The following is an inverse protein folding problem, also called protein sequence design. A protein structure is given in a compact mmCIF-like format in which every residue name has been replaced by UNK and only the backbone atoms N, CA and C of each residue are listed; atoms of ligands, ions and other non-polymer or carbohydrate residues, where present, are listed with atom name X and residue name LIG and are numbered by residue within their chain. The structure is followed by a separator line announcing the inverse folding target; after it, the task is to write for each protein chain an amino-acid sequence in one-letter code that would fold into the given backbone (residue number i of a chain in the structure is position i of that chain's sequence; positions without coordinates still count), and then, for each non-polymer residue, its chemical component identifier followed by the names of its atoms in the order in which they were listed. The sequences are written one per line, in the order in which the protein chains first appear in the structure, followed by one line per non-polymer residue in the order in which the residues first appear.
data_IF_253625361008
#
_entry.id   IF_253625361008
#
_cell.length_a   1.000
_cell.length_b   1.000
_cell.length_c   1.000
_cell.angle_alpha   90.00
_cell.angle_beta   90.00
_cell.angle_gamma   90.00
#
_symmetry.space_group_name_H-M   'P 1'
#
loop_
_entity.id
_entity.type
_entity.pdbx_description
1 polymer ?
#
# COMPACT_ATOMS: atom_id res chain seq x y z
N UNK A 1 13.54 -30.13 -8.64
CA UNK A 1 12.34 -29.97 -7.93
C UNK A 1 11.99 -31.36 -7.08
N UNK A 2 12.87 -32.32 -6.42
CA UNK A 2 12.66 -32.88 -5.26
C UNK A 2 12.97 -32.40 -4.63
N UNK A 3 13.24 -31.13 -3.89
CA UNK A 3 14.02 -30.91 -2.94
C UNK A 3 12.42 -29.86 -2.16
N UNK A 4 12.52 -28.93 -3.67
CA UNK A 4 10.64 -28.34 -3.44
C UNK A 4 9.47 -29.32 -2.98
N UNK A 5 9.18 -30.76 -4.17
CA UNK A 5 8.35 -31.57 -3.39
C UNK A 5 8.31 -32.09 -2.06
N UNK A 6 10.08 -31.98 -1.48
CA UNK A 6 10.11 -32.58 -0.19
C UNK A 6 9.81 -31.50 0.73
N UNK A 7 10.10 -30.28 0.42
CA UNK A 7 10.06 -29.22 1.21
C UNK A 7 8.13 -28.83 1.24
N UNK A 8 7.77 -29.28 0.33
CA UNK A 8 5.78 -29.15 0.63
C UNK A 8 5.22 -30.13 0.98
N UNK A 9 5.73 -31.56 1.38
CA UNK A 9 5.47 -32.50 2.18
C UNK A 9 5.93 -32.41 3.92
N UNK A 10 6.98 -31.69 4.33
CA UNK A 10 7.41 -31.43 5.57
C UNK A 10 6.43 -30.05 6.43
N UNK A 11 6.09 -29.18 4.98
CA UNK A 11 5.42 -27.89 5.21
C UNK A 11 4.64 -27.38 6.12
N UNK A 12 3.92 -26.84 6.95
CA UNK A 12 3.18 -25.58 7.46
C UNK A 12 2.30 -25.65 6.67
N UNK A 13 0.81 -26.44 6.97
CA UNK A 13 -0.51 -26.07 5.88
C UNK A 13 -1.28 -24.43 6.41
N UNK A 14 -0.64 -23.80 7.46
CA UNK A 14 -1.04 -22.63 8.00
C UNK A 14 -0.47 -21.89 6.81
N UNK A 15 1.14 -21.70 6.35
CA UNK A 15 2.09 -20.97 5.83
C UNK A 15 1.71 -20.73 4.50
N UNK A 16 1.31 -21.99 3.58
CA UNK A 16 0.96 -22.14 2.17
C UNK A 16 -0.65 -21.23 2.40
N UNK A 17 -1.67 -21.68 3.24
CA UNK A 17 -2.53 -20.74 3.37
C UNK A 17 -2.67 -19.65 3.16
N UNK A 18 -1.97 -18.85 4.32
CA UNK A 18 -1.61 -17.26 4.32
C UNK A 18 -0.91 -16.75 2.87
N UNK A 19 0.11 -17.69 2.63
CA UNK A 19 0.65 -17.28 1.18
C UNK A 19 0.02 -17.17 0.00
N UNK A 20 -1.28 -18.20 -0.58
CA UNK A 20 -2.23 -18.04 -1.17
C UNK A 20 -3.60 -16.50 -1.21
N UNK A 21 -3.46 -16.38 0.12
CA UNK A 21 -4.59 -15.53 0.47
C UNK A 21 -3.69 -13.76 0.15
N UNK A 22 -2.43 -14.01 0.35
CA UNK A 22 -1.40 -13.07 0.10
C UNK A 22 -2.07 -12.76 -1.44
N UNK A 23 -1.03 -13.77 -2.18
CA UNK A 23 -0.80 -13.43 -3.39
C UNK A 23 -2.18 -13.27 -3.80
N UNK A 24 -3.21 -14.39 -3.46
CA UNK A 24 -5.03 -13.63 -3.92
C UNK A 24 -5.27 -12.09 -4.09
N UNK A 25 -4.93 -11.71 -2.83
CA UNK A 25 -5.63 -10.65 -2.62
C UNK A 25 -4.40 -9.52 -3.61
N UNK A 26 -2.94 -9.68 -3.31
CA UNK A 26 -2.08 -8.51 -4.50
C UNK A 26 -2.42 -8.77 -6.13
N UNK A 27 -3.21 -10.41 -6.67
CA UNK A 27 -3.68 -10.60 -7.82
C UNK A 27 -4.49 -9.87 -8.17
N UNK A 28 -5.60 -10.10 -6.92
CA UNK A 28 -6.81 -8.80 -7.62
C UNK A 28 -6.45 -7.40 -7.52
N UNK A 29 -5.94 -7.12 -6.77
CA UNK A 29 -5.18 -5.49 -6.97
C UNK A 29 -4.85 -5.37 -8.30
N UNK A 30 -3.88 -5.88 -8.83
CA UNK A 30 -3.14 -5.78 -10.36
C UNK A 30 -4.10 -5.99 -11.39
N UNK A 31 -5.28 -6.88 -11.30
CA UNK A 31 -6.45 -7.20 -12.06
C UNK A 31 -7.16 -5.84 -12.12
N UNK A 32 -7.52 -5.66 -11.28
CA UNK A 32 -8.77 -4.24 -11.39
C UNK A 32 -7.57 -3.03 -11.87
N UNK A 33 -6.61 -3.19 -11.54
CA UNK A 33 -5.08 -1.78 -11.97
C UNK A 33 -4.88 -1.43 -13.73
N UNK A 34 -4.99 -3.05 -14.00
CA UNK A 34 -5.03 -3.27 -15.44
C UNK A 34 -5.92 -3.25 -16.21
N UNK A 35 -7.31 -3.56 -16.00
CA UNK A 35 -8.53 -3.13 -15.94
C UNK A 35 -8.77 -1.70 -16.46
N UNK A 36 -8.54 -1.04 -15.25
CA UNK A 36 -9.06 0.81 -15.22
C UNK A 36 -7.89 0.80 -16.54
N UNK A 37 -6.38 0.99 -16.43
CA UNK A 37 -5.39 1.30 -17.75
C UNK A 37 -5.69 0.56 -19.03
N UNK A 38 -6.58 -0.22 -19.29
CA UNK A 38 -7.13 -0.78 -20.45
C UNK A 38 -8.35 -0.13 -21.08
N UNK A 39 -8.85 0.47 -20.12
CA UNK A 39 -10.68 0.98 -20.98
C UNK A 39 -9.94 2.59 -21.29
N UNK A 40 -8.87 3.22 -20.09
CA UNK A 40 -8.36 4.50 -20.39
C UNK A 40 -8.00 4.48 -21.86
N UNK A 41 -6.90 3.84 -22.05
CA UNK A 41 -6.39 3.39 -23.49
C UNK A 41 -7.15 3.23 -24.68
N UNK A 42 -8.26 2.47 -24.32
CA UNK A 42 -9.53 2.26 -25.58
C UNK A 42 -10.09 3.63 -25.61
N UNK A 43 -10.51 3.62 -24.62
CA UNK A 43 -11.30 5.66 -25.01
C UNK A 43 -10.00 6.52 -25.18
N UNK A 44 -8.68 6.48 -24.75
CA UNK A 44 -8.21 7.68 -25.35
C UNK A 44 -7.91 7.34 -26.90
N UNK A 45 -8.22 6.03 -27.87
CA UNK A 45 -7.69 5.53 -28.66
C UNK A 45 -9.37 6.43 -29.29
N UNK A 46 -10.45 6.06 -28.94
CA UNK A 46 -11.61 6.62 -29.16
C UNK A 46 -11.64 7.78 -29.41
N UNK A 47 -10.85 8.77 -28.61
CA UNK A 47 -11.08 10.41 -28.50
C UNK A 47 -10.70 10.38 -29.61
N UNK A 48 -9.31 10.25 -30.01
CA UNK A 48 -7.95 10.42 -30.83
C UNK A 48 -8.61 10.42 -32.38
N UNK A 49 -9.49 9.34 -32.69
CA UNK A 49 -10.21 8.92 -33.91
C UNK A 49 -11.45 10.33 -33.95
N UNK A 50 -12.11 10.41 -32.92
CA UNK A 50 -13.52 11.90 -33.12
C UNK A 50 -12.70 12.90 -33.07
N UNK A 51 -11.48 13.49 -32.44
CA UNK A 51 -11.07 14.88 -32.99
C UNK A 51 -10.14 14.62 -34.09
N UNK A 52 -9.66 13.42 -34.79
CA UNK A 52 -9.10 13.70 -35.79
C UNK A 52 -10.27 13.78 -37.35
N UNK A 53 -11.45 13.34 -37.19
CA UNK A 53 -12.50 13.28 -37.80
C UNK A 53 -12.70 15.12 -37.58
N UNK A 54 -13.24 15.47 -36.72
CA UNK A 54 -13.45 17.31 -36.57
C UNK A 54 -12.39 18.07 -36.74
N UNK A 55 -10.78 17.20 -36.58
CA UNK A 55 -9.69 18.47 -37.11
C UNK A 55 -9.45 17.84 -38.62
N UNK A 56 -9.96 17.06 -39.64
CA UNK A 56 -9.65 16.58 -40.74
C UNK A 56 -7.96 16.02 -40.73
N UNK A 57 -7.74 15.50 -39.44
CA UNK A 57 -6.38 15.00 -39.56
C UNK A 57 -6.59 13.87 -39.73
N UNK A 58 -5.15 12.75 -40.34
CA UNK A 58 -5.17 11.40 -39.81
C UNK A 58 -4.93 11.06 -38.55
N UNK A 59 -5.89 10.12 -38.07
CA UNK A 59 -5.65 9.88 -36.27
C UNK A 59 -4.51 9.00 -36.60
N UNK A 60 -3.60 8.68 -37.43
CA UNK A 60 -2.20 7.64 -37.15
C UNK A 60 -1.19 9.03 -36.47
N UNK A 61 -1.17 10.17 -37.39
CA UNK A 61 -0.29 11.28 -36.92
C UNK A 61 -1.09 11.41 -35.19
N UNK A 62 -1.95 11.63 -34.50
CA UNK A 62 -2.14 11.80 -33.42
C UNK A 62 -1.72 10.84 -32.41
N UNK A 63 -1.83 9.30 -33.14
CA UNK A 63 -1.69 8.32 -32.37
C UNK A 63 -0.23 7.96 -32.49
N UNK A 64 0.61 8.41 -33.10
CA UNK A 64 1.57 8.11 -33.01
C UNK A 64 2.76 9.18 -32.31
N UNK A 65 2.06 10.16 -32.34
CA UNK A 65 2.50 11.15 -31.02
C UNK A 65 1.86 11.15 -29.86
N UNK A 66 1.15 10.51 -29.50
CA UNK A 66 0.70 10.08 -28.10
C UNK A 66 1.30 8.96 -27.48
N UNK A 67 1.18 8.03 -28.56
CA UNK A 67 2.25 6.14 -28.55
C UNK A 67 3.34 6.76 -27.92
N UNK A 68 4.06 8.09 -28.14
CA UNK A 68 5.74 8.54 -27.88
C UNK A 68 5.69 8.92 -26.75
N UNK A 69 4.30 9.63 -26.93
CA UNK A 69 4.44 10.58 -25.08
C UNK A 69 4.11 9.50 -23.90
N UNK A 70 3.49 8.47 -24.53
CA UNK A 70 3.20 7.18 -23.42
C UNK A 70 4.55 6.41 -23.41
N UNK A 71 5.45 6.33 -24.58
CA UNK A 71 6.56 5.49 -24.18
C UNK A 71 7.60 6.33 -23.27
N UNK A 72 7.86 7.93 -23.80
CA UNK A 72 8.84 8.92 -23.31
C UNK A 72 8.55 9.13 -21.91
N UNK A 73 7.21 8.84 -21.11
CA UNK A 73 6.53 9.35 -19.68
C UNK A 73 7.59 9.04 -18.86
N UNK A 74 8.48 7.66 -18.65
CA UNK A 74 9.16 7.20 -17.80
C UNK A 74 10.18 7.60 -17.62
N UNK A 75 11.02 8.11 -18.53
CA UNK A 75 12.07 9.19 -18.79
C UNK A 75 11.87 10.34 -17.72
N UNK A 76 11.07 11.17 -17.80
CA UNK A 76 11.09 12.24 -17.01
C UNK A 76 10.61 12.17 -15.52
N UNK A 77 11.07 11.08 -14.80
CA UNK A 77 11.52 10.49 -13.67
C UNK A 77 12.89 10.06 -13.42
N UNK A 78 14.29 10.24 -14.14
CA UNK A 78 15.15 9.97 -14.43
C UNK A 78 16.05 10.21 -13.24
N UNK A 79 15.73 9.94 -12.17
CA UNK A 79 16.88 9.57 -10.76
C UNK A 79 17.83 8.85 -10.99
N UNK A 80 19.38 9.60 -10.82
CA UNK A 80 20.19 8.40 -10.18
C UNK A 80 20.24 7.47 -8.89
N UNK A 81 20.19 5.97 -9.14
CA UNK A 81 19.53 4.87 -8.47
C UNK A 81 18.25 4.65 -8.67
N UNK A 82 17.20 5.19 -9.82
CA UNK A 82 16.05 4.63 -10.08
C UNK A 82 16.19 3.40 -11.36
N UNK A 83 16.65 3.27 -11.64
CA UNK A 83 17.08 2.35 -13.04
C UNK A 83 15.92 1.47 -12.88
N UNK A 84 15.51 0.76 -12.16
CA UNK A 84 15.03 -0.74 -11.84
C UNK A 84 13.47 -0.49 -12.07
N UNK A 85 13.10 1.18 -11.41
CA UNK A 85 11.72 1.75 -11.44
C UNK A 85 11.28 2.40 -12.51
N UNK A 86 12.05 2.49 -13.42
CA UNK A 86 12.56 2.98 -14.95
C UNK A 86 11.92 1.73 -15.79
N UNK A 87 12.74 0.76 -15.85
CA UNK A 87 12.71 -0.44 -16.73
C UNK A 87 11.01 -0.59 -16.41
N UNK A 88 10.77 -1.11 -14.87
CA UNK A 88 9.60 -1.51 -15.02
C UNK A 88 8.06 -0.35 -15.18
N UNK A 89 8.14 0.63 -15.36
CA UNK A 89 7.49 2.04 -16.11
C UNK A 89 7.42 1.68 -17.10
N UNK A 90 8.62 1.50 -17.61
CA UNK A 90 8.85 1.20 -19.49
C UNK A 90 8.05 -0.01 -19.98
N UNK A 91 8.18 -1.12 -19.87
CA UNK A 91 7.59 -2.16 -19.62
C UNK A 91 6.26 -1.98 -19.74
N UNK A 92 5.97 -1.20 -18.82
CA UNK A 92 4.08 -1.40 -18.10
C UNK A 92 3.61 -0.55 -19.72
N UNK A 93 4.51 0.66 -19.47
CA UNK A 93 3.66 2.09 -21.26
C UNK A 93 4.08 1.12 -22.48
N UNK A 94 4.98 0.77 -22.53
CA UNK A 94 4.89 -0.22 -23.79
C UNK A 94 3.50 -0.84 -23.65
N UNK A 95 3.48 -1.76 -22.52
CA UNK A 95 2.04 -2.90 -22.60
C UNK A 95 0.57 -1.90 -23.28
N UNK A 96 0.77 -0.62 -22.50
CA UNK A 96 -0.04 0.18 -23.00
C UNK A 96 -0.42 1.52 -24.41
N UNK A 97 1.05 1.53 -24.96
CA UNK A 97 1.08 1.95 -26.07
C UNK A 97 0.56 1.20 -26.63
N UNK A 98 0.52 -0.21 -26.81
CA UNK A 98 0.09 -1.48 -27.76
C UNK A 98 -1.17 -1.55 -27.69
N UNK A 99 -1.75 -1.66 -26.08
CA UNK A 99 -3.16 -1.76 -26.24
C UNK A 99 -3.81 -0.21 -26.99
N UNK A 100 -3.30 1.01 -27.22
CA UNK A 100 -3.96 1.95 -26.87
C UNK A 100 -3.86 2.26 -28.65
N UNK A 101 -2.68 1.86 -29.70
CA UNK A 101 -2.62 1.18 -31.30
C UNK A 101 -3.77 0.25 -31.71
N UNK A 102 -3.65 -0.33 -30.60
CA UNK A 102 -4.73 -2.27 -31.13
C UNK A 102 -5.84 -1.32 -31.60
N UNK A 103 -6.11 -0.34 -30.28
CA UNK A 103 -7.58 0.03 -30.24
C UNK A 103 -7.46 1.37 -31.32
N UNK A 104 -6.37 2.42 -31.61
CA UNK A 104 -6.59 2.76 -33.25
C UNK A 104 -6.92 2.29 -34.03
N UNK A 105 -6.35 1.14 -34.37
CA UNK A 105 -6.57 0.07 -35.93
C UNK A 105 -8.34 0.17 -35.81
N UNK A 106 -8.78 -0.46 -35.15
CA UNK A 106 -10.14 -1.21 -35.21
C UNK A 106 -11.14 0.05 -35.46
N UNK A 107 -12.17 -0.31 -36.31
CA UNK A 107 -13.29 0.57 -36.74
C UNK A 107 -13.93 0.48 -35.54
N UNK A 108 -14.47 2.05 -35.20
CA UNK A 108 -14.89 2.19 -34.53
C UNK A 108 -16.34 2.87 -34.57
N UNK A 109 -17.32 2.44 -34.39
CA UNK A 109 -18.77 2.96 -35.00
C UNK A 109 -19.04 4.41 -33.90
N UNK A 110 -19.44 5.05 -34.40
CA UNK A 110 -19.89 6.48 -33.85
C UNK A 110 -20.63 6.33 -32.81
N UNK A 111 -21.21 5.49 -32.39
CA UNK A 111 -22.81 5.28 -31.46
C UNK A 111 -21.63 4.41 -30.29
N UNK A 112 -20.18 3.95 -30.42
CA UNK A 112 -19.60 3.49 -29.37
C UNK A 112 -18.78 4.15 -28.43
N UNK A 113 -18.53 5.57 -28.74
CA UNK A 113 -17.92 6.63 -27.87
C UNK A 113 -18.61 6.76 -26.58
N UNK A 114 -19.58 7.07 -26.64
CA UNK A 114 -20.55 6.94 -25.11
C UNK A 114 -20.41 5.95 -24.19
N UNK A 115 -20.28 4.74 -25.16
CA UNK A 115 -19.97 3.09 -24.41
C UNK A 115 -18.92 3.41 -23.78
N UNK A 116 -17.88 3.42 -24.29
CA UNK A 116 -16.38 3.27 -24.09
C UNK A 116 -15.90 4.78 -22.65
N UNK A 117 -16.67 5.95 -22.56
CA UNK A 117 -16.59 6.67 -21.96
C UNK A 117 -17.12 6.36 -20.48
N UNK A 118 -18.44 5.57 -20.34
CA UNK A 118 -19.06 5.13 -19.67
C UNK A 118 -18.89 3.77 -18.59
N UNK A 119 -17.61 3.08 -19.58
CA UNK A 119 -17.28 2.41 -19.17
C UNK A 119 -16.06 2.54 -18.24
N UNK A 120 -15.84 3.78 -18.85
CA UNK A 120 -14.30 3.97 -17.96
C UNK A 120 -14.27 4.55 -16.70
N UNK A 121 -15.67 5.53 -17.05
CA UNK A 121 -15.94 5.52 -15.61
C UNK A 121 -16.10 4.88 -14.28
N UNK A 122 -16.90 3.87 -14.97
CA UNK A 122 -17.21 2.81 -14.01
C UNK A 122 -16.11 1.99 -13.81
N UNK A 123 -15.42 1.99 -14.98
CA UNK A 123 -13.95 1.10 -14.56
C UNK A 123 -13.01 2.13 -14.10
N UNK A 124 -12.93 3.27 -13.36
CA UNK A 124 -12.12 3.88 -12.67
C UNK A 124 -12.89 3.83 -11.48
N UNK A 125 -14.08 4.06 -11.16
CA UNK A 125 -15.32 4.05 -9.56
C UNK A 125 -14.83 2.16 -9.09
N UNK A 126 -15.15 1.07 -10.05
CA UNK A 126 -14.48 0.07 -9.88
C UNK A 126 -13.48 0.03 -8.96
N UNK A 127 -12.47 0.30 -9.58
CA UNK A 127 -10.88 0.25 -8.74
C UNK A 127 -10.88 0.76 -7.79
N UNK A 128 -10.83 1.76 -7.72
CA UNK A 128 -10.98 2.80 -6.65
C UNK A 128 -11.68 2.15 -5.25
N UNK A 129 -13.14 1.74 -5.44
CA UNK A 129 -13.66 1.36 -4.66
C UNK A 129 -13.19 -0.13 -4.13
N UNK A 130 -12.27 -1.19 -5.24
CA UNK A 130 -12.03 -2.33 -4.87
C UNK A 130 -10.91 -2.42 -3.95
N UNK A 131 -9.76 -0.88 -4.06
CA UNK A 131 -8.57 -0.79 -3.71
C UNK A 131 -9.15 -0.68 -1.99
N UNK A 132 -9.93 0.44 -2.04
CA UNK A 132 -10.61 0.31 -0.58
C UNK A 132 -10.66 -0.80 -0.01
N UNK A 133 -11.91 -1.63 -0.82
CA UNK A 133 -12.45 -2.42 -0.02
C UNK A 133 -11.88 -4.02 0.36
N UNK A 134 -11.03 -4.16 -0.39
CA UNK A 134 -10.12 -5.37 -0.31
C UNK A 134 -8.60 -4.85 0.65
N UNK A 135 -8.70 -3.48 0.48
CA UNK A 135 -7.55 -3.38 1.58
C UNK A 135 -8.62 -3.52 3.55
N UNK A 136 -9.70 -3.32 3.16
CA UNK A 136 -10.30 -3.27 4.21
C UNK A 136 -10.25 -4.72 4.92
N UNK A 137 -11.16 -5.69 3.47
CA UNK A 137 -11.25 -6.77 4.00
C UNK A 137 -10.29 -7.82 4.59
N UNK A 138 -9.13 -7.47 3.92
CA UNK A 138 -7.81 -8.15 3.89
C UNK A 138 -7.08 -7.77 5.77
N UNK A 139 -7.12 -6.73 5.82
CA UNK A 139 -7.03 -5.95 7.28
C UNK A 139 -7.67 -6.70 8.17
N UNK A 140 -9.17 -6.73 7.95
CA UNK A 140 -10.05 -7.41 8.95
C UNK A 140 -9.90 -8.82 9.35
N UNK A 141 -9.46 -9.81 7.74
CA UNK A 141 -9.02 -11.15 8.06
C UNK A 141 -7.53 -11.12 9.16
N UNK A 142 -6.92 -10.14 8.66
CA UNK A 142 -5.33 -10.06 9.57
C UNK A 142 -5.49 -10.02 11.06
N UNK A 143 -6.10 -9.26 11.24
CA UNK A 143 -6.81 -8.68 12.86
C UNK A 143 -7.58 -9.49 13.59
N UNK A 144 -8.54 -10.38 12.47
CA UNK A 144 -9.33 -11.67 13.15
C UNK A 144 -8.52 -12.81 13.56
N UNK A 145 -7.26 -13.47 12.79
CA UNK A 145 -6.84 -14.30 12.74
C UNK A 145 -5.28 -14.20 13.08
N UNK A 146 -4.58 -13.21 12.64
CA UNK A 146 -3.10 -13.70 12.73
C UNK A 146 -2.57 -12.37 13.69
N UNK A 147 -2.89 -11.30 13.70
CA UNK A 147 -2.37 -10.05 14.52
C UNK A 147 -3.61 -9.38 15.67
N UNK A 148 -2.89 -8.95 16.38
CA UNK A 148 -3.67 -8.66 17.36
C UNK A 148 -4.24 -7.29 17.29
N UNK A 149 -4.88 -6.72 17.24
CA UNK A 149 -4.80 -5.71 17.04
C UNK A 149 -5.09 -4.67 18.01
N UNK A 150 -5.83 -4.89 19.15
CA UNK A 150 -5.69 -4.33 20.14
C UNK A 150 -4.22 -4.01 20.81
N UNK A 151 -3.14 -4.96 21.13
CA UNK A 151 -1.65 -4.76 21.41
C UNK A 151 -1.07 -3.69 20.51
N UNK A 152 -1.52 -4.03 19.18
CA UNK A 152 -1.06 -2.81 18.06
C UNK A 152 -1.25 -1.58 18.35
N UNK A 153 -2.37 -0.72 19.54
CA UNK A 153 -3.04 0.07 19.50
C UNK A 153 -3.83 0.44 18.23
N UNK A 154 -4.04 0.19 17.62
CA UNK A 154 -4.97 0.42 16.67
C UNK A 154 -6.26 0.27 16.80
N UNK A 155 -7.51 1.39 16.67
CA UNK A 155 -8.90 1.30 17.66
C UNK A 155 -9.47 2.43 17.30
N UNK A 156 -10.95 2.31 16.59
CA UNK A 156 -11.84 3.55 16.42
C UNK A 156 -12.13 4.00 18.02
N UNK A 157 -12.48 5.23 17.94
CA UNK A 157 -12.42 6.44 19.04
C UNK A 157 -13.54 6.38 19.57
N UNK A 158 -14.68 5.46 19.45
CA UNK A 158 -15.64 4.51 20.39
C UNK A 158 -14.65 3.59 21.31
N UNK A 159 -13.89 2.87 20.44
CA UNK A 159 -13.42 1.72 21.46
C UNK A 159 -12.28 1.83 22.44
N UNK A 160 -12.07 0.97 23.11
CA UNK A 160 -11.47 1.47 24.69
C UNK A 160 -9.98 1.14 24.25
N UNK A 161 -9.29 2.35 25.46
CA UNK A 161 -8.10 2.78 25.22
C UNK A 161 -6.93 1.17 25.14
N UNK A 162 -5.95 1.39 24.66
CA UNK A 162 -5.16 0.28 24.04
C UNK A 162 -4.63 -0.26 25.37
N UNK A 163 -4.44 -1.55 25.94
CA UNK A 163 -4.29 -2.02 27.84
C UNK A 163 -3.08 -1.47 27.90
N UNK A 164 -2.45 -1.65 28.87
CA UNK A 164 -1.28 -1.30 29.23
C UNK A 164 0.21 -2.24 29.28
N UNK A 165 -0.27 -3.13 28.08
CA UNK A 165 0.46 -3.92 27.25
C UNK A 165 0.45 -3.65 26.34
N UNK A 166 1.03 -2.66 25.54
CA UNK A 166 1.17 -2.58 24.10
C UNK A 166 2.28 -2.44 23.25
N UNK A 167 2.09 -2.32 22.17
CA UNK A 167 3.48 -1.92 21.08
C UNK A 167 4.39 -1.02 21.82
N UNK A 168 3.95 0.04 22.24
CA UNK A 168 4.26 1.22 22.20
C UNK A 168 5.35 1.15 23.75
N UNK A 169 4.81 0.66 25.00
CA UNK A 169 5.26 0.18 25.63
C UNK A 169 6.59 -0.84 25.89
N UNK A 170 6.30 -1.98 24.96
CA UNK A 170 7.30 -2.91 25.00
C UNK A 170 8.15 -2.40 24.00
N UNK A 171 8.44 -1.49 22.66
CA UNK A 171 9.08 -1.01 22.19
C UNK A 171 10.10 0.08 22.62
N UNK A 172 9.78 0.36 23.95
CA UNK A 172 11.01 0.74 24.80
C UNK A 172 11.53 0.25 25.46
N UNK A 173 11.39 -1.14 25.59
CA UNK A 173 12.41 -2.17 25.98
C UNK A 173 13.58 -1.77 25.86
N UNK A 174 14.83 -1.56 26.87
CA UNK A 174 15.79 -1.84 26.02
C UNK A 174 16.96 -2.85 25.86
N UNK A 175 16.88 -4.00 26.21
CA UNK A 175 17.36 -5.07 25.49
C UNK A 175 16.57 -5.31 24.27
N UNK A 176 17.25 -5.03 23.19
CA UNK A 176 16.76 -5.45 21.70
C UNK A 176 16.19 -6.85 21.42
N UNK A 177 16.94 -7.96 21.66
CA UNK A 177 16.69 -9.35 21.45
C UNK A 177 15.34 -9.44 22.12
N UNK A 178 15.51 -8.88 23.58
CA UNK A 178 13.86 -9.25 24.26
C UNK A 178 12.86 -8.46 23.73
N UNK A 179 13.39 -7.28 23.67
CA UNK A 179 12.01 -6.48 22.37
C UNK A 179 11.67 -7.04 21.92
N UNK A 180 12.50 -7.57 20.69
CA UNK A 180 12.31 -8.26 19.83
C UNK A 180 11.29 -9.30 19.86
N UNK A 181 11.51 -10.27 21.03
CA UNK A 181 11.07 -11.41 21.03
C UNK A 181 9.84 -11.49 21.55
N UNK A 182 9.50 -10.00 22.54
CA UNK A 182 8.38 -9.86 23.38
C UNK A 182 7.38 -9.20 22.55
N UNK A 183 7.64 -8.54 21.55
CA UNK A 183 6.68 -7.83 20.46
C UNK A 183 6.15 -9.22 19.44
N UNK A 184 7.07 -9.68 18.93
CA UNK A 184 6.89 -10.86 17.69
C UNK A 184 5.69 -11.56 18.63
N UNK A 185 5.83 -12.11 19.53
CA UNK A 185 4.95 -12.96 20.49
C UNK A 185 3.55 -12.38 21.32
N UNK A 186 3.92 -11.53 21.16
CA UNK A 186 2.40 -10.22 21.40
C UNK A 186 1.71 -9.92 20.24
N UNK A 187 2.35 -9.80 19.05
CA UNK A 187 1.46 -9.02 18.32
C UNK A 187 0.77 -10.00 17.42
N UNK A 188 1.66 -11.04 17.22
CA UNK A 188 1.30 -12.10 15.95
C UNK A 188 0.50 -13.75 17.26
N UNK A 189 -0.60 -13.55 16.84
CA UNK A 189 -1.46 -14.67 17.04
C UNK A 189 -0.82 -16.30 17.40
N UNK A 190 -0.87 -16.74 18.15
CA UNK A 190 -0.11 -18.54 18.68
C UNK A 190 -0.04 -18.93 17.30
N UNK A 191 -1.33 -19.18 16.82
CA UNK A 191 -1.15 -20.09 15.34
C UNK A 191 -0.40 -19.85 14.32
N UNK A 192 -0.45 -18.69 13.95
CA UNK A 192 0.72 -17.93 13.20
C UNK A 192 2.17 -17.74 13.59
N UNK A 193 2.44 -17.87 14.62
CA UNK A 193 4.10 -17.11 14.95
C UNK A 193 5.22 -18.18 14.51
N UNK A 194 4.92 -19.48 14.29
CA UNK A 194 6.14 -19.89 13.47
C UNK A 194 6.02 -19.60 11.86
N UNK A 195 4.91 -18.75 11.22
CA UNK A 195 5.08 -18.59 9.68
C UNK A 195 4.87 -16.55 9.37
N UNK A 196 4.69 -16.34 10.41
CA UNK A 196 4.15 -14.71 10.75
C UNK A 196 5.36 -14.03 11.43
N UNK A 197 6.06 -12.84 11.25
CA UNK A 197 6.78 -12.14 11.93
C UNK A 197 6.62 -10.93 11.76
N UNK A 198 7.33 -9.86 12.90
CA UNK A 198 7.31 -8.68 12.81
C UNK A 198 9.26 -8.40 12.30
N UNK A 199 8.77 -8.32 10.94
CA UNK A 199 10.43 -8.07 10.45
C UNK A 199 10.87 -6.84 10.41
N UNK A 200 10.68 -5.90 10.67
CA UNK A 200 11.03 -4.50 11.05
C UNK A 200 10.14 -3.64 11.31
N UNK A 201 10.18 -2.86 12.84
CA UNK A 201 10.02 -1.76 13.37
C UNK A 201 10.61 -0.04 13.21
N UNK A 202 9.66 0.18 12.41
CA UNK A 202 10.76 1.38 12.05
C UNK A 202 10.09 2.63 13.17
N UNK A 203 10.88 3.63 13.74
CA UNK A 203 10.16 4.70 14.60
C UNK A 203 10.51 5.85 14.25
N UNK A 204 9.40 6.64 14.10
CA UNK A 204 10.02 7.94 13.42
C UNK A 204 9.30 9.00 15.05
N UNK A 205 9.97 9.76 15.14
CA UNK A 205 9.97 10.77 16.63
C UNK A 205 10.08 12.15 15.75
N UNK A 206 8.97 12.93 15.68
CA UNK A 206 9.09 14.30 15.18
C UNK A 206 8.73 15.05 16.47
N UNK A 207 9.55 15.77 16.78
CA UNK A 207 10.20 16.89 17.26
C UNK A 207 9.32 18.38 17.23
N UNK A 208 9.09 19.17 17.90
CA UNK A 208 9.35 20.74 17.73
C UNK A 208 9.11 21.61 18.65
N UNK A 209 8.96 22.55 18.78
CA UNK A 209 9.39 23.87 19.93
C UNK A 209 7.68 24.15 20.44
N UNK A 210 8.25 23.54 21.74
CA UNK A 210 6.60 24.21 22.37
C UNK A 210 6.84 25.56 23.02
N UNK A 211 6.20 26.71 23.08
CA UNK A 211 5.88 27.83 23.49
C UNK A 211 5.30 27.74 24.51
N UNK A 212 5.62 27.92 25.78
CA UNK A 212 4.97 28.31 27.11
C UNK A 212 4.81 29.27 27.93
N UNK A 213 4.85 30.16 28.94
CA UNK A 213 4.66 30.95 29.74
C UNK A 213 4.63 30.33 31.22
N UNK A 214 5.84 30.88 32.17
CA UNK A 214 4.83 30.33 33.60
C UNK A 214 3.61 30.84 33.98
N UNK A 215 2.44 30.15 34.52
CA UNK A 215 1.18 30.58 34.76
C UNK A 215 1.38 31.41 35.89
N UNK A 216 2.48 31.44 36.40
CA UNK A 216 2.46 32.57 38.06
C UNK A 216 2.95 34.04 37.16
N UNK A 217 3.64 34.16 36.32
CA UNK A 217 4.04 35.54 36.04
C UNK A 217 3.17 36.34 34.80
N UNK A 218 1.92 36.25 34.81
CA UNK A 218 0.91 36.48 34.14
C UNK A 218 1.21 36.83 32.15
N UNK A 219 0.99 38.09 32.00
CA UNK A 219 0.80 37.56 30.68
C UNK A 219 2.58 38.83 29.88
N UNK A 220 2.96 38.89 31.09
CA UNK A 220 3.85 39.93 31.08
C UNK A 220 5.53 38.55 31.14
N UNK A 221 4.97 37.02 31.27
CA UNK A 221 5.93 36.37 31.64
C UNK A 221 7.16 36.16 30.15
N UNK A 222 8.40 36.09 30.42
CA UNK A 222 9.33 35.90 29.40
C UNK A 222 8.57 34.08 28.63
N UNK A 223 8.65 34.33 27.25
CA UNK A 223 8.15 33.18 26.46
C UNK A 223 9.04 32.15 26.67
N UNK A 224 9.28 31.25 26.89
CA UNK A 224 9.97 30.07 27.07
C UNK A 224 9.60 28.83 26.13
N UNK A 225 10.78 28.37 25.83
CA UNK A 225 10.61 27.50 24.74
C UNK A 225 11.97 26.06 24.67
N UNK A 226 10.71 25.15 24.33
CA UNK A 226 11.87 23.52 24.82
C UNK A 226 11.23 22.83 23.59
N UNK A 227 12.00 21.64 23.04
CA UNK A 227 11.97 20.88 22.05
C UNK A 227 11.30 20.41 23.16
N UNK A 228 10.20 19.57 22.26
CA UNK A 228 8.93 18.20 22.86
C UNK A 228 8.54 17.60 21.91
N UNK A 229 8.78 16.13 22.22
CA UNK A 229 8.43 15.11 21.09
C UNK A 229 6.83 15.08 20.86
N UNK A 230 6.28 15.78 19.68
CA UNK A 230 4.98 16.02 19.28
C UNK A 230 4.53 14.62 19.17
N UNK A 231 5.26 14.20 18.04
CA UNK A 231 4.36 12.82 17.28
C UNK A 231 5.52 11.40 17.69
N UNK A 232 5.26 10.56 18.06
CA UNK A 232 5.88 9.05 17.74
C UNK A 232 4.84 7.83 16.81
N UNK A 233 5.49 8.00 15.99
CA UNK A 233 5.29 6.65 14.70
C UNK A 233 5.75 5.65 14.67
N UNK A 234 5.11 4.72 14.19
CA UNK A 234 5.33 3.43 14.39
C UNK A 234 5.10 2.51 13.07
N UNK A 235 6.17 1.81 11.93
CA UNK A 235 5.82 1.42 11.15
C UNK A 235 6.20 -0.15 11.22
N UNK A 236 5.07 -0.76 12.11
CA UNK A 236 5.28 -2.04 11.89
C UNK A 236 5.30 -2.65 10.65
N UNK A 237 6.06 -3.58 10.22
CA UNK A 237 6.39 -4.69 8.62
C UNK A 237 6.05 -5.65 8.80
N UNK A 238 5.11 -6.56 8.52
CA UNK A 238 4.64 -8.08 8.72
C UNK A 238 5.30 -8.62 7.75
N UNK A 239 6.10 -9.89 7.90
CA UNK A 239 6.23 -10.96 6.63
C UNK A 239 6.34 -12.19 7.03
N UNK A 240 5.71 -13.02 5.67
CA UNK A 240 5.10 -14.20 5.63
C UNK A 240 6.28 -15.02 5.51
N UNK A 241 6.50 -16.27 6.27
CA UNK A 241 7.51 -17.24 5.98
C UNK A 241 6.39 -18.70 5.19
N UNK A 242 6.71 -18.79 4.01
CA UNK A 242 5.33 -19.67 3.26
C UNK A 242 5.64 -21.06 3.67
N UNK A 243 7.04 -21.38 4.42
CA UNK A 243 7.33 -22.89 4.44
C UNK A 243 7.68 -22.72 6.22
N UNK A 244 7.66 -21.50 6.88
CA UNK A 244 7.82 -21.46 8.25
C UNK A 244 9.23 -20.50 8.66
N UNK A 245 9.99 -20.46 9.06
CA UNK A 245 10.95 -19.59 10.16
C UNK A 245 12.50 -20.10 9.45
N UNK A 246 12.24 -21.76 9.60
CA UNK A 246 13.14 -22.30 9.49
C UNK A 246 13.75 -22.39 7.90
N UNK A 247 13.25 -21.61 6.60
CA UNK A 247 13.41 -21.47 5.85
C UNK A 247 13.88 -20.34 5.49
N UNK A 248 15.32 -19.36 4.76
CA UNK A 248 14.68 -18.22 4.15
C UNK A 248 14.19 -17.37 3.54
N UNK A 249 12.97 -18.30 3.11
CA UNK A 249 11.93 -17.71 1.55
C UNK A 249 10.55 -16.98 2.91
N UNK A 250 11.02 -15.35 2.76
CA UNK A 250 10.09 -14.74 3.06
C UNK A 250 9.26 -13.80 2.02
N UNK A 251 7.63 -13.29 2.29
CA UNK A 251 7.84 -11.55 1.71
C UNK A 251 6.93 -11.31 2.61
N UNK A 252 7.27 -9.62 2.24
CA UNK A 252 6.29 -8.91 2.86
C UNK A 252 4.58 -8.74 2.95
N UNK A 253 4.01 -9.20 4.10
CA UNK A 253 2.76 -9.71 4.19
C UNK A 253 2.09 -7.76 3.91
N UNK A 254 2.14 -7.03 5.03
CA UNK A 254 1.72 -5.58 5.02
C UNK A 254 2.57 -5.07 6.08
N UNK A 255 2.61 -3.64 5.64
CA UNK A 255 2.78 -2.44 6.56
C UNK A 255 1.92 -1.35 7.35
N UNK A 256 1.63 -1.24 8.58
CA UNK A 256 0.54 -0.57 8.96
C UNK A 256 1.63 0.84 9.71
N UNK A 257 0.87 1.90 9.55
CA UNK A 257 1.05 3.68 10.08
C UNK A 257 0.87 3.07 11.35
N UNK A 258 1.13 3.37 13.02
CA UNK A 258 0.48 3.49 14.15
C UNK A 258 1.11 4.89 15.08
N UNK A 259 0.47 5.72 15.16
CA UNK A 259 0.61 6.57 16.13
C UNK A 259 0.47 6.51 17.33
N UNK A 260 1.11 6.90 18.22
CA UNK A 260 1.71 6.60 19.95
C UNK A 260 0.05 7.41 20.16
N UNK A 261 0.46 8.54 19.69
CA UNK A 261 -0.66 9.92 20.30
C UNK A 261 -2.29 9.74 20.10
N UNK A 262 -2.47 8.99 18.37
CA UNK A 262 -3.98 8.89 18.38
C UNK A 262 -4.11 7.54 18.62
N UNK A 263 -3.69 6.49 19.23
CA UNK A 263 -3.98 5.28 20.66
C UNK A 263 -4.44 5.89 21.42
N UNK A 264 -3.92 6.76 22.30
CA UNK A 264 -4.41 7.01 23.03
C UNK A 264 -5.51 8.73 23.43
N UNK A 265 -5.09 9.12 22.29
CA UNK A 265 -6.11 10.41 22.17
C UNK A 265 -7.67 10.23 22.12
N UNK A 266 -8.42 10.80 22.03
CA UNK A 266 -9.82 10.74 21.74
C UNK A 266 -10.32 11.43 20.18
N UNK A 267 -9.16 11.59 19.86
CA UNK A 267 -9.40 12.54 18.69
C UNK A 267 -8.69 11.45 17.42
N UNK A 268 -9.10 10.30 16.59
CA UNK A 268 -8.50 9.57 15.78
C UNK A 268 -8.48 10.19 14.41
N UNK A 269 -7.08 10.55 13.82
CA UNK A 269 -7.24 10.44 12.00
C UNK A 269 -5.74 9.55 11.87
N UNK A 270 -6.14 8.43 11.45
CA UNK A 270 -5.35 7.25 10.72
C UNK A 270 -4.77 7.23 9.47
N UNK A 271 -3.83 8.10 9.23
CA UNK A 271 -3.44 8.18 7.22
C UNK A 271 -3.40 6.87 7.11
N UNK A 272 -3.51 6.39 6.10
CA UNK A 272 -3.02 4.59 5.76
C UNK A 272 -1.88 5.23 4.46
N UNK A 273 -0.80 5.09 4.34
CA UNK A 273 -0.59 5.17 3.25
C UNK A 273 -0.20 3.52 2.97
N UNK A 274 -0.50 3.14 1.45
CA UNK A 274 -0.65 2.09 0.58
C UNK A 274 0.01 2.18 -0.22
N UNK A 275 1.49 1.88 0.02
CA UNK A 275 2.54 1.73 -1.34
C UNK A 275 1.70 0.97 -2.30
#
# INVERSE_FOLDING_TARGET
MKNLIKMVKETDKLGYKLSAICGVNWLIRQAFKWQYLFFVMVTGAVFIKEASVILEVDPRIFGTMIGLIILCAPFTKLRLGAEMQIIKMFIRNTVLALIFTAALEKPIQENESSFWLLATIFSIGIYYFMKWFQAKLFQRYLFKNILNKDYLGIRKLKDKLPPKINLFTDADEGDANQRMITINQRVVKKDYQDIVELSFLNREKRTGISYYRKAWNGSEAPLEREFVDIEELYHPVFSVFPFGKKHDFCFEMIQFDVSKKNAFSMKAEFVFTNK
#
